data_IF_847428089687
#
_entry.id   IF_847428089687
#
_cell.length_a   1.000
_cell.length_b   1.000
_cell.length_c   1.000
_cell.angle_alpha   90.00
_cell.angle_beta   90.00
_cell.angle_gamma   90.00
#
_symmetry.space_group_name_H-M   'P 1'
#
loop_
_entity.id
_entity.type
_entity.pdbx_description
1 polymer ?
#
# COMPACT_ATOMS: atom_id res chain seq x y z
N UNK A 1 -2.27 -11.40 -22.43
CA UNK A 1 -3.46 -10.30 -22.33
C UNK A 1 -2.73 -10.26 -20.36
N UNK A 2 -2.89 -8.67 -20.04
CA UNK A 2 -2.34 -8.37 -18.87
C UNK A 2 -3.36 -8.40 -18.12
N UNK A 3 -2.61 -8.83 -16.48
CA UNK A 3 -3.60 -8.57 -15.19
C UNK A 3 -3.42 -8.03 -14.39
N UNK A 4 -4.34 -7.65 -13.80
CA UNK A 4 -4.84 -6.34 -12.16
C UNK A 4 -4.86 -7.65 -11.13
N UNK A 5 -4.03 -7.11 -9.99
CA UNK A 5 -4.08 -7.56 -8.93
C UNK A 5 -4.64 -6.55 -8.02
N UNK A 6 -5.43 -7.24 -6.92
CA UNK A 6 -6.20 -6.27 -5.98
C UNK A 6 -6.03 -7.14 -4.39
N UNK A 7 -5.47 -5.96 -3.61
CA UNK A 7 -5.66 -7.06 -2.35
C UNK A 7 -5.43 -6.00 -1.25
N UNK A 8 -6.57 -5.33 -0.13
CA UNK A 8 -6.15 -4.88 1.00
C UNK A 8 -5.11 -5.38 1.72
N UNK A 9 -4.36 -4.53 2.18
CA UNK A 9 -3.37 -5.19 3.41
C UNK A 9 -2.00 -6.09 2.71
N UNK A 10 -0.92 -6.34 3.80
CA UNK A 10 0.07 -7.04 3.14
C UNK A 10 -0.11 -8.75 3.24
N UNK A 11 -0.72 -9.20 2.61
CA UNK A 11 -0.90 -11.02 2.32
C UNK A 11 0.08 -11.01 0.95
N UNK A 12 0.29 -12.75 0.91
CA UNK A 12 0.99 -12.71 -0.49
C UNK A 12 0.46 -12.79 -1.72
N UNK A 13 -0.83 -12.01 -1.64
CA UNK A 13 -0.87 -11.04 -3.22
C UNK A 13 0.29 -10.39 -4.19
N UNK A 14 1.06 -9.56 -2.68
CA UNK A 14 2.28 -9.19 -3.65
C UNK A 14 3.12 -10.38 -4.56
N UNK A 15 3.17 -11.77 -3.71
CA UNK A 15 4.44 -12.52 -4.78
C UNK A 15 3.53 -12.83 -5.72
N UNK A 16 2.34 -13.08 -5.92
CA UNK A 16 1.43 -13.37 -7.43
C UNK A 16 1.51 -11.98 -8.48
N UNK A 17 1.97 -10.76 -7.36
CA UNK A 17 2.40 -9.44 -8.51
C UNK A 17 3.32 -10.04 -9.14
N UNK A 18 3.98 -10.26 -8.50
CA UNK A 18 5.86 -10.60 -8.71
C UNK A 18 5.92 -11.10 -9.77
N UNK A 19 5.22 -12.63 -9.76
CA UNK A 19 5.01 -13.43 -10.17
C UNK A 19 4.25 -12.81 -11.87
N UNK A 20 3.50 -12.05 -12.02
CA UNK A 20 2.89 -11.84 -12.96
C UNK A 20 3.66 -10.57 -13.71
N UNK A 21 4.34 -9.89 -13.04
CA UNK A 21 5.57 -9.02 -13.27
C UNK A 21 6.80 -9.40 -14.13
N UNK A 22 7.44 -10.72 -13.44
CA UNK A 22 8.50 -11.68 -14.68
C UNK A 22 8.12 -12.21 -16.00
N UNK A 23 6.91 -12.17 -15.54
CA UNK A 23 5.94 -13.07 -16.94
C UNK A 23 5.72 -11.75 -18.07
N UNK A 24 6.04 -10.60 -17.97
CA UNK A 24 5.52 -8.76 -18.80
C UNK A 24 4.01 -9.38 -18.61
N UNK A 25 2.83 -9.97 -17.61
CA UNK A 25 1.89 -10.35 -17.59
C UNK A 25 0.79 -8.86 -16.58
N UNK A 26 1.89 -8.81 -15.66
CA UNK A 26 1.03 -7.59 -14.49
C UNK A 26 0.64 -6.25 -15.58
N UNK A 27 -0.50 -5.67 -15.39
CA UNK A 27 -0.93 -4.32 -15.64
C UNK A 27 -0.67 -3.03 -14.53
N UNK A 28 -0.78 -4.01 -13.46
CA UNK A 28 -0.79 -2.98 -12.09
C UNK A 28 -0.90 -4.14 -10.64
N UNK A 29 -0.74 -3.25 -9.67
CA UNK A 29 -0.90 -4.29 -8.54
C UNK A 29 -1.65 -3.07 -7.59
N UNK A 30 -2.98 -3.28 -6.93
CA UNK A 30 -3.39 -2.38 -6.19
C UNK A 30 -2.92 -3.12 -4.32
N UNK A 31 -2.60 -2.34 -3.38
CA UNK A 31 -2.67 -2.79 -1.92
C UNK A 31 -2.75 -1.72 -1.20
N UNK A 32 -3.31 -1.91 0.26
CA UNK A 32 -3.59 -0.72 1.09
C UNK A 32 -2.00 0.09 1.57
N UNK A 33 -1.01 -0.97 1.25
CA UNK A 33 0.41 0.03 2.05
C UNK A 33 1.64 -1.12 0.90
N UNK A 34 2.17 -0.26 1.09
CA UNK A 34 3.73 -0.48 -0.07
C UNK A 34 4.43 0.50 0.09
N UNK A 35 6.00 -0.09 0.54
CA UNK A 35 6.57 1.35 0.83
C UNK A 35 7.15 1.65 -0.51
N UNK A 36 6.87 3.54 -0.47
CA UNK A 36 7.52 4.06 -1.24
C UNK A 36 8.20 5.14 -0.88
N UNK A 37 9.57 5.21 -0.93
CA UNK A 37 10.27 6.34 0.03
C UNK A 37 9.95 7.92 -0.37
N UNK A 38 9.31 8.02 -0.83
CA UNK A 38 9.05 9.33 -1.78
C UNK A 38 7.89 9.92 -1.73
N UNK A 39 7.15 9.64 -1.00
CA UNK A 39 5.56 9.71 -0.55
C UNK A 39 5.69 9.43 0.60
N UNK A 40 4.33 10.67 1.34
CA UNK A 40 3.89 10.28 2.69
C UNK A 40 3.46 8.61 2.79
N UNK A 41 3.11 8.10 4.12
CA UNK A 41 4.25 9.17 4.97
C UNK A 41 5.60 8.19 5.02
N UNK A 42 6.15 7.32 4.08
CA UNK A 42 7.37 7.29 4.21
C UNK A 42 8.48 8.17 4.24
N UNK A 43 7.71 9.32 3.68
CA UNK A 43 8.93 10.66 3.42
C UNK A 43 9.72 10.99 4.85
N UNK A 44 8.55 10.99 5.81
CA UNK A 44 8.76 11.44 7.00
C UNK A 44 10.24 11.04 8.05
N UNK A 45 10.57 9.65 7.49
CA UNK A 45 11.26 9.05 7.97
C UNK A 45 12.88 9.87 7.61
N UNK A 46 12.57 10.76 7.20
CA UNK A 46 13.88 11.56 6.77
C UNK A 46 13.99 12.79 7.41
N UNK A 47 13.10 13.24 7.89
CA UNK A 47 12.76 14.33 8.74
C UNK A 47 13.17 14.31 10.19
N UNK A 48 12.42 12.84 10.65
CA UNK A 48 12.89 12.63 11.89
C UNK A 48 14.52 12.47 12.67
N UNK A 49 14.14 12.71 13.51
CA UNK A 49 16.08 12.83 14.04
C UNK A 49 16.42 11.45 14.44
N UNK A 50 17.36 10.57 14.42
CA UNK A 50 18.43 9.86 14.94
C UNK A 50 17.23 8.55 15.21
N UNK A 51 16.65 8.34 16.13
CA UNK A 51 16.22 6.60 16.45
C UNK A 51 14.82 6.46 16.06
N UNK A 52 14.58 7.67 16.00
CA UNK A 52 12.72 7.77 15.59
C UNK A 52 12.52 7.19 13.95
N UNK A 53 13.54 8.33 13.42
CA UNK A 53 13.82 7.67 11.88
C UNK A 53 14.39 6.42 11.43
N UNK A 54 14.87 6.12 12.33
CA UNK A 54 15.69 4.55 12.08
C UNK A 54 14.79 3.45 12.50
N UNK A 55 13.38 3.97 13.14
CA UNK A 55 12.79 2.41 14.17
C UNK A 55 11.39 2.93 13.18
N UNK A 56 10.79 4.35 12.31
CA UNK A 56 10.15 4.35 10.85
C UNK A 56 10.64 3.32 10.07
N UNK A 57 11.88 4.04 9.42
CA UNK A 57 12.63 3.14 8.21
C UNK A 57 12.30 1.75 8.49
N UNK A 58 12.85 1.23 9.59
CA UNK A 58 13.07 -0.56 9.89
C UNK A 58 10.74 -1.07 9.74
N UNK A 59 10.45 -0.25 10.33
CA UNK A 59 8.44 -0.41 10.44
C UNK A 59 8.15 -0.31 8.62
N UNK A 60 8.47 0.43 8.10
CA UNK A 60 8.18 1.40 6.55
C UNK A 60 8.83 -0.19 5.71
N UNK A 61 10.17 -0.59 5.81
CA UNK A 61 10.85 -1.73 5.15
C UNK A 61 10.20 -2.95 5.02
N UNK A 62 9.25 -3.04 6.14
CA UNK A 62 8.63 -4.43 6.48
C UNK A 62 7.51 -4.70 4.59
N UNK A 63 7.17 -3.44 4.58
CA UNK A 63 6.16 -3.46 3.10
C UNK A 63 6.79 -3.13 2.05
N UNK A 64 8.24 -3.32 1.94
CA UNK A 64 9.23 -3.13 1.03
C UNK A 64 9.03 -4.46 0.15
N UNK A 65 8.82 -4.46 -0.77
CA UNK A 65 9.16 -5.54 -2.38
C UNK A 65 10.10 -5.48 -2.96
N UNK A 66 11.81 -5.19 -3.45
CA UNK A 66 12.46 -4.76 -3.79
C UNK A 66 12.34 -5.03 -5.60
N UNK A 67 11.89 -6.60 -5.49
CA UNK A 67 11.56 -7.34 -7.00
C UNK A 67 10.57 -6.78 -7.70
N UNK A 68 9.19 -6.13 -6.56
CA UNK A 68 8.40 -5.40 -7.51
C UNK A 68 8.37 -3.76 -7.92
N UNK A 69 8.51 -3.84 -9.08
CA UNK A 69 8.37 -2.54 -9.83
C UNK A 69 7.59 -1.24 -9.37
N UNK A 70 7.71 -0.38 -8.35
CA UNK A 70 6.94 0.43 -7.76
C UNK A 70 5.81 1.11 -8.14
N UNK A 71 6.47 1.36 -10.15
CA UNK A 71 5.76 1.96 -11.03
C UNK A 71 4.04 1.24 -11.13
N UNK A 72 3.94 -0.13 -11.12
CA UNK A 72 2.79 -0.62 -10.89
C UNK A 72 2.53 -1.29 -9.57
N UNK A 73 2.44 -0.36 -8.79
CA UNK A 73 2.12 -0.69 -7.25
C UNK A 73 1.49 0.63 -7.13
N UNK A 74 -0.01 0.57 -6.81
CA UNK A 74 -1.04 1.33 -6.62
C UNK A 74 -1.48 1.22 -4.85
N UNK A 75 -1.23 2.42 -4.31
CA UNK A 75 -1.60 2.21 -2.73
C UNK A 75 -2.89 3.03 -2.59
N UNK A 76 -3.53 2.72 -1.84
CA UNK A 76 -5.00 4.01 -1.05
C UNK A 76 -4.41 4.97 -0.56
N UNK A 77 -3.39 4.62 0.08
CA UNK A 77 -2.78 6.38 1.04
C UNK A 77 -2.78 5.80 3.00
N UNK A 78 -2.90 7.04 3.28
CA UNK A 78 -2.45 6.93 4.89
C UNK A 78 -3.63 6.04 5.65
N UNK A 79 -4.63 5.88 5.02
CA UNK A 79 -5.66 5.44 5.98
C UNK A 79 -4.71 4.16 7.08
N UNK A 80 -4.72 3.65 6.14
CA UNK A 80 -4.06 2.40 7.04
C UNK A 80 -3.07 2.06 7.86
N UNK A 81 -2.21 3.78 8.12
CA UNK A 81 -1.27 3.58 8.51
C UNK A 81 -2.16 4.59 9.96
N UNK A 82 -3.02 5.26 9.69
CA UNK A 82 -3.73 5.52 10.71
C UNK A 82 -4.27 4.87 11.98
N UNK A 83 -4.45 3.59 11.19
CA UNK A 83 -5.62 2.20 11.38
C UNK A 83 -4.53 1.65 12.49
N UNK A 84 -3.27 1.27 11.81
CA UNK A 84 -2.64 0.72 12.32
C UNK A 84 -1.76 1.44 13.55
N UNK A 85 -1.76 3.07 13.77
CA UNK A 85 -1.46 4.08 14.80
C UNK A 85 -3.04 3.66 16.12
N UNK A 86 -3.68 3.72 15.62
CA UNK A 86 -5.30 3.19 16.30
C UNK A 86 -5.14 2.07 17.31
N UNK A 87 -4.38 1.07 16.48
CA UNK A 87 -4.69 -0.11 16.92
C UNK A 87 -3.70 -0.29 17.95
N UNK A 88 -2.44 -0.04 17.46
CA UNK A 88 -1.36 0.12 18.72
C UNK A 88 -1.75 1.33 19.99
N UNK A 89 -2.35 2.53 19.59
CA UNK A 89 -2.99 2.90 20.66
C UNK A 89 -4.15 2.40 21.58
N UNK A 90 -4.54 1.42 20.94
CA UNK A 90 -5.44 0.50 21.81
C UNK A 90 -6.84 0.98 21.21
N UNK A 91 -7.21 2.10 20.49
CA UNK A 91 -8.52 2.45 19.89
C UNK A 91 -9.22 1.74 19.44
N UNK A 92 -9.51 0.36 19.22
CA UNK A 92 -9.94 -0.66 18.51
C UNK A 92 -11.25 -0.18 18.22
N UNK A 93 -11.99 0.33 18.30
CA UNK A 93 -13.58 1.02 18.12
C UNK A 93 -13.12 1.99 16.74
N UNK A 94 -12.00 3.11 17.02
CA UNK A 94 -11.38 3.82 15.84
C UNK A 94 -11.14 3.14 14.87
N UNK A 95 -10.51 1.91 15.05
CA UNK A 95 -9.78 1.40 14.08
C UNK A 95 -10.46 0.83 13.30
N UNK A 96 -11.34 -0.06 13.87
CA UNK A 96 -12.51 -0.81 12.89
C UNK A 96 -13.50 0.57 12.22
N UNK A 97 -13.71 1.26 12.71
CA UNK A 97 -13.94 2.50 11.44
C UNK A 97 -12.79 2.92 10.66
N UNK A 98 -11.77 3.34 10.76
CA UNK A 98 -10.82 3.78 10.17
C UNK A 98 -10.68 2.24 8.85
N UNK A 99 -10.42 0.74 9.15
CA UNK A 99 -10.44 -0.27 8.49
C UNK A 99 -11.48 -0.26 7.26
N UNK A 100 -12.94 -0.32 7.68
CA UNK A 100 -14.16 0.08 7.14
C UNK A 100 -14.09 1.16 5.65
N UNK A 101 -13.31 2.12 6.67
CA UNK A 101 -13.41 3.71 5.66
C UNK A 101 -12.22 3.04 4.49
N UNK A 102 -11.23 3.11 5.10
CA UNK A 102 -10.36 2.62 4.71
C UNK A 102 -10.17 1.51 2.85
N UNK A 103 -11.11 0.46 3.48
CA UNK A 103 -11.58 -0.76 2.62
C UNK A 103 -12.81 0.10 1.34
N UNK A 104 -13.49 0.96 1.38
CA UNK A 104 -14.33 1.36 1.16
C UNK A 104 -13.57 2.16 0.21
N UNK A 105 -12.92 3.30 0.42
CA UNK A 105 -11.85 4.31 -0.43
C UNK A 105 -11.09 3.11 -1.23
N UNK A 106 -10.42 2.21 -0.82
CA UNK A 106 -9.66 1.49 -1.95
C UNK A 106 -10.47 0.84 -2.98
N UNK A 107 -11.62 -0.01 -2.08
CA UNK A 107 -12.70 -0.54 -3.76
C UNK A 107 -13.45 0.69 -4.57
N UNK A 108 -13.12 1.85 -3.96
CA UNK A 108 -14.05 2.69 -5.04
C UNK A 108 -12.53 3.96 -5.60
N UNK A 109 -11.43 3.77 -5.34
CA UNK A 109 -10.53 3.91 -6.17
C UNK A 109 -9.76 2.56 -6.91
N UNK A 110 -9.80 1.81 -7.15
CA UNK A 110 -10.12 0.73 -8.01
C UNK A 110 -10.84 0.97 -8.77
N UNK A 111 -12.30 1.10 -8.53
CA UNK A 111 -13.19 0.86 -9.72
C UNK A 111 -13.29 2.53 -10.17
N UNK A 112 -12.62 3.52 -9.89
CA UNK A 112 -12.46 4.57 -10.58
C UNK A 112 -11.92 4.14 -11.85
N UNK A 113 -10.51 3.37 -11.24
CA UNK A 113 -9.50 3.23 -12.08
C UNK A 113 -9.93 2.48 -13.40
N UNK A 114 -10.34 1.20 -13.01
CA UNK A 114 -11.71 0.63 -13.49
C UNK A 114 -12.27 1.11 -14.87
N UNK A 115 -12.60 2.20 -14.61
CA UNK A 115 -13.91 3.02 -15.81
C UNK A 115 -12.48 4.31 -16.17
N UNK A 116 -11.76 4.61 -15.94
CA UNK A 116 -10.67 5.61 -16.40
C UNK A 116 -10.61 4.89 -18.10
N UNK A 117 -10.47 6.33 -18.83
CA UNK A 117 -10.37 5.65 -20.87
C UNK A 117 -8.59 5.53 -20.79
N UNK A 118 -8.39 5.69 -19.89
CA UNK A 118 -6.17 5.48 -20.41
C UNK A 118 -6.33 4.32 -19.83
N UNK A 119 -6.46 3.14 -20.29
CA UNK A 119 -6.84 1.79 -19.99
C UNK A 119 -5.90 0.94 -21.34
N UNK A 120 -4.24 0.87 -21.18
CA UNK A 120 -3.28 0.63 -21.97
C UNK A 120 -2.48 1.40 -22.87
#
# INVERSE_FOLDING_TARGET
MKIAVFHPGTQHSWQTALALQQLDRLAWYATSIFYQPDRLPYRAERWLPGPLGRKLHSEFRRFSHPALDPALVRTAGLTEWIERIAMRGGMRKLAGRLDAYGNRKFVDGIAADIRSPDRF
#
